data_IF_479598195344
#
_entry.id   IF_479598195344
#
_cell.length_a   1.000
_cell.length_b   1.000
_cell.length_c   1.000
_cell.angle_alpha   90.00
_cell.angle_beta   90.00
_cell.angle_gamma   90.00
#
_symmetry.space_group_name_H-M   'P 1'
#
loop_
_entity.id
_entity.type
_entity.pdbx_description
1 polymer ?
#
# COMPACT_ATOMS: atom_id res chain seq x y z
N UNK A 1 14.18 -7.13 13.52
CA UNK A 1 13.20 -6.14 12.66
C UNK A 1 13.39 -6.69 11.62
N UNK A 2 12.46 -6.99 10.22
CA UNK A 2 12.65 -7.25 8.98
C UNK A 2 13.16 -5.84 8.74
N UNK A 3 14.43 -6.27 7.92
CA UNK A 3 15.33 -4.94 6.83
C UNK A 3 14.31 -4.93 5.60
N UNK A 4 13.32 -3.84 5.81
CA UNK A 4 13.06 -3.18 4.47
C UNK A 4 13.91 -2.25 3.33
N UNK A 5 14.39 -2.61 2.45
CA UNK A 5 14.47 -1.01 1.49
C UNK A 5 13.93 -0.67 1.26
N UNK A 6 14.32 0.88 1.99
CA UNK A 6 13.35 2.12 1.39
C UNK A 6 12.53 2.82 2.82
N UNK A 7 12.35 4.21 2.19
CA UNK A 7 11.88 5.10 3.78
C UNK A 7 10.72 4.37 3.34
N UNK A 8 10.03 3.96 4.66
CA UNK A 8 8.44 4.56 5.15
C UNK A 8 8.29 6.17 5.53
N UNK A 9 7.53 6.34 4.55
CA UNK A 9 7.15 7.94 4.56
C UNK A 9 5.16 8.04 5.07
N UNK A 10 4.61 6.80 4.72
CA UNK A 10 3.35 6.70 5.20
C UNK A 10 3.23 6.97 6.04
N UNK A 11 1.56 7.08 7.00
CA UNK A 11 1.22 6.43 8.12
C UNK A 11 0.76 5.15 8.11
N UNK A 12 1.20 3.77 9.26
CA UNK A 12 0.94 2.84 9.06
C UNK A 12 -0.24 2.90 9.24
N UNK A 13 -0.99 1.45 8.56
CA UNK A 13 -2.41 1.02 8.59
C UNK A 13 -2.52 -0.03 9.76
N UNK A 14 -3.64 -0.43 10.20
CA UNK A 14 -3.90 -0.97 11.20
C UNK A 14 -5.23 -1.43 10.85
N UNK A 15 -5.80 -3.31 10.86
CA UNK A 15 -6.75 -3.56 10.40
C UNK A 15 -7.72 -4.13 12.05
N UNK A 16 -8.33 -4.79 11.73
CA UNK A 16 -9.18 -4.85 12.69
C UNK A 16 -8.23 -6.23 13.75
N UNK A 17 -7.27 -7.01 12.90
CA UNK A 17 -6.26 -8.29 13.75
C UNK A 17 -5.48 -7.79 13.79
N UNK A 18 -5.28 -6.54 14.03
CA UNK A 18 -3.73 -5.62 14.38
C UNK A 18 -2.90 -6.26 13.53
N UNK A 19 -3.21 -6.17 12.45
CA UNK A 19 -1.82 -6.65 11.24
C UNK A 19 -1.51 -4.93 10.54
N UNK A 20 -0.20 -4.81 10.60
CA UNK A 20 0.26 -3.67 10.41
C UNK A 20 0.65 -3.89 9.07
N UNK A 21 0.36 -2.85 7.90
CA UNK A 21 0.43 -2.50 6.89
C UNK A 21 1.37 -0.98 6.52
N UNK A 22 2.12 -1.36 5.62
CA UNK A 22 3.71 -0.29 5.74
C UNK A 22 3.53 -0.13 4.52
N UNK A 23 3.46 0.76 3.21
CA UNK A 23 3.78 1.30 1.77
C UNK A 23 5.68 2.11 2.08
N UNK A 24 6.27 2.03 1.26
CA UNK A 24 7.57 2.00 1.04
C UNK A 24 7.74 2.99 0.09
N UNK A 25 8.68 4.14 -0.08
CA UNK A 25 8.79 5.10 -1.07
C UNK A 25 9.99 3.54 -1.91
N UNK A 26 10.58 2.68 -2.04
CA UNK A 26 10.87 1.81 -3.03
C UNK A 26 9.64 1.38 -3.51
N UNK A 27 8.40 0.97 -3.34
CA UNK A 27 7.39 1.04 -4.30
C UNK A 27 6.97 -0.62 -3.95
N UNK A 28 7.16 -1.01 -2.98
CA UNK A 28 6.83 -2.06 -1.94
C UNK A 28 5.50 -2.13 -1.05
N UNK A 29 4.78 -3.05 -0.89
CA UNK A 29 3.78 -2.56 0.40
C UNK A 29 4.20 -4.37 1.21
N UNK A 30 3.84 -3.85 2.73
CA UNK A 30 4.74 -5.44 3.61
C UNK A 30 3.43 -5.29 3.97
N UNK A 31 2.83 -6.19 4.82
CA UNK A 31 1.68 -6.09 5.56
C UNK A 31 2.62 -7.26 7.30
N UNK A 32 2.27 -7.08 8.30
CA UNK A 32 3.23 -7.62 9.55
C UNK A 32 2.09 -8.06 10.49
N UNK A 33 2.83 -8.79 11.10
CA UNK A 33 1.42 -9.52 12.54
C UNK A 33 1.59 -8.34 13.48
N UNK A 34 0.85 -8.01 14.38
CA UNK A 34 1.05 -7.39 15.89
C UNK A 34 2.31 -7.70 16.32
N UNK A 35 3.20 -8.99 15.96
CA UNK A 35 4.77 -9.02 16.69
C UNK A 35 6.00 -8.20 15.69
N UNK A 36 5.00 -8.35 14.88
CA UNK A 36 6.58 -7.34 13.83
C UNK A 36 6.68 -8.62 12.73
N UNK A 37 5.91 -9.38 12.69
CA UNK A 37 6.34 -10.50 11.96
C UNK A 37 5.99 -10.29 10.21
N UNK A 38 6.67 -10.85 9.35
CA UNK A 38 6.29 -10.24 7.88
C UNK A 38 5.66 -11.44 7.42
N UNK A 39 4.04 -11.10 7.09
CA UNK A 39 2.65 -12.36 6.18
C UNK A 39 3.20 -12.00 4.71
N UNK A 40 2.98 -10.94 4.30
CA UNK A 40 3.35 -10.70 3.05
C UNK A 40 4.23 -9.60 2.76
N UNK A 41 4.58 -9.51 1.43
CA UNK A 41 4.96 -8.39 1.07
C UNK A 41 4.82 -8.20 -0.68
N UNK A 42 4.40 -6.99 -1.30
CA UNK A 42 4.42 -6.76 -2.79
C UNK A 42 4.90 -5.58 -3.26
N UNK A 43 5.35 -6.57 -4.54
CA UNK A 43 6.20 -4.78 -5.06
C UNK A 43 5.51 -4.71 -6.40
N UNK A 44 5.33 -3.02 -5.76
CA UNK A 44 4.48 -3.07 -7.54
C UNK A 44 5.45 -2.76 -8.55
N UNK A 45 6.70 -1.44 -8.28
CA UNK A 45 7.71 -1.29 -8.47
C UNK A 45 9.02 -0.88 -7.54
N UNK A 46 10.00 -1.45 -7.97
CA UNK A 46 11.60 -1.18 -7.42
C UNK A 46 11.58 0.56 -7.22
N UNK A 47 11.73 1.67 -8.15
CA UNK A 47 11.80 2.39 -8.66
C UNK A 47 10.53 3.74 -8.66
N UNK A 48 9.74 3.28 -7.98
CA UNK A 48 8.37 3.92 -8.28
C UNK A 48 7.88 4.29 -6.42
N UNK A 49 8.07 5.44 -5.99
CA UNK A 49 7.29 6.27 -4.66
C UNK A 49 5.86 5.28 -4.78
N UNK A 50 5.24 4.92 -3.66
CA UNK A 50 4.54 4.80 -3.37
C UNK A 50 4.13 6.31 -1.94
N UNK A 51 3.80 7.57 -2.73
CA UNK A 51 3.86 8.77 -1.33
C UNK A 51 2.80 8.74 -0.88
N UNK A 52 1.64 7.94 -0.95
CA UNK A 52 0.24 7.90 0.28
C UNK A 52 0.37 6.70 0.74
N UNK A 53 -0.63 7.08 1.96
CA UNK A 53 -1.03 6.22 2.85
C UNK A 53 -2.12 5.27 2.24
N UNK A 54 -2.08 3.93 2.05
CA UNK A 54 -2.90 3.07 1.30
C UNK A 54 -4.57 3.21 2.01
N UNK A 55 -5.63 2.54 1.72
CA UNK A 55 -6.81 2.91 2.39
C UNK A 55 -7.21 1.04 2.35
N UNK A 56 -7.54 0.98 3.66
CA UNK A 56 -8.39 -0.74 3.29
C UNK A 56 -10.35 -0.48 3.45
N UNK A 57 -10.61 -1.26 3.21
CA UNK A 57 -11.65 -1.91 2.71
C UNK A 57 -12.24 -3.02 2.17
N UNK A 58 -13.53 -3.50 2.73
CA UNK A 58 -13.44 -4.67 2.00
C UNK A 58 -12.71 -6.11 1.51
N UNK A 59 -11.91 -5.84 2.63
CA UNK A 59 -10.94 -7.06 2.40
C UNK A 59 -9.54 -6.94 1.64
N UNK A 60 -9.98 -5.61 0.88
CA UNK A 60 -8.95 -4.99 0.39
C UNK A 60 -7.98 -3.81 0.82
N UNK A 61 -6.87 -3.99 0.14
CA UNK A 61 -5.87 -2.35 0.26
C UNK A 61 -5.79 -1.68 -0.84
N UNK A 62 -6.22 -0.49 -1.02
CA UNK A 62 -6.11 0.55 -2.16
C UNK A 62 -5.18 1.44 -2.37
N UNK A 63 -4.29 1.38 -3.24
CA UNK A 63 -3.34 2.29 -3.41
C UNK A 63 -2.66 2.83 -4.63
N UNK A 64 -2.35 3.86 -4.80
CA UNK A 64 -1.80 4.32 -5.91
C UNK A 64 -0.13 4.96 -6.17
N UNK A 65 -0.06 5.01 -7.38
CA UNK A 65 1.29 5.18 -7.68
C UNK A 65 1.49 6.65 -8.47
N UNK A 66 2.73 7.57 -8.02
CA UNK A 66 3.05 8.41 -8.90
C UNK A 66 2.60 8.66 -10.67
N UNK A 67 2.63 7.92 -11.20
CA UNK A 67 2.01 7.93 -12.71
C UNK A 67 0.71 7.66 -12.94
N UNK A 68 -0.07 7.41 -12.12
CA UNK A 68 -1.17 7.75 -11.92
C UNK A 68 -2.27 6.00 -12.28
N UNK A 69 -1.43 5.21 -11.62
CA UNK A 69 -1.78 3.65 -11.69
C UNK A 69 -2.55 3.84 -10.27
N UNK A 70 -3.43 3.27 -10.19
CA UNK A 70 -4.62 2.81 -9.03
C UNK A 70 -4.63 1.77 -8.80
N UNK A 71 -4.29 0.61 -7.91
CA UNK A 71 -4.37 -0.97 -7.48
C UNK A 71 -4.95 -1.61 -6.27
N UNK A 72 -5.66 -2.22 -6.24
CA UNK A 72 -5.97 -3.17 -4.96
C UNK A 72 -5.67 -4.64 -5.10
N UNK A 73 -4.85 -4.63 -3.68
CA UNK A 73 -4.08 -5.61 -2.81
C UNK A 73 -5.41 -6.89 -2.65
N UNK A 74 -5.27 -8.05 -2.76
CA UNK A 74 -6.18 -8.84 -1.12
C UNK A 74 -5.10 -9.10 0.01
N UNK A 75 -6.22 -8.63 1.01
CA UNK A 75 -5.41 -8.04 2.47
C UNK A 75 -4.98 -9.77 3.11
N UNK A 76 -5.51 -10.51 2.56
CA UNK A 76 -5.08 -12.05 3.37
C UNK A 76 -3.59 -12.43 2.69
N UNK A 77 -3.88 -12.13 1.08
CA UNK A 77 -2.58 -12.80 0.14
C UNK A 77 -1.61 -11.90 -0.19
N UNK A 78 -2.14 -10.85 -0.06
CA UNK A 78 -1.21 -9.60 -0.47
C UNK A 78 -1.13 -9.60 -2.23
N UNK A 79 -1.87 -10.83 -2.94
CA UNK A 79 -2.28 -10.55 -4.20
C UNK A 79 -3.00 -9.39 -5.10
N UNK A 80 -2.15 -9.01 -6.40
CA UNK A 80 -3.29 -8.00 -7.26
C UNK A 80 -4.39 -8.53 -7.23
N UNK A 81 -5.23 -7.85 -6.84
CA UNK A 81 -7.03 -8.19 -7.25
C UNK A 81 -7.10 -7.05 -8.58
N UNK A 82 -6.78 -6.17 -8.83
CA UNK A 82 -6.88 -5.37 -9.90
C UNK A 82 -5.48 -4.53 -9.95
N UNK A 83 -5.35 -3.79 -11.53
CA UNK A 83 -4.55 -2.57 -11.95
C UNK A 83 -5.43 -1.85 -12.69
N UNK A 84 -5.26 -0.41 -12.63
CA UNK A 84 -5.68 0.50 -13.74
C UNK A 84 -5.21 1.60 -14.07
N UNK A 85 -4.32 2.35 -14.88
CA UNK A 85 -4.09 3.48 -15.35
C UNK A 85 -5.00 4.84 -15.34
N UNK A 86 -5.20 5.42 -14.21
CA UNK A 86 -6.20 6.42 -14.62
C UNK A 86 -5.89 8.00 -14.69
N UNK A 87 -4.66 8.10 -14.68
CA UNK A 87 -4.52 9.67 -14.94
C UNK A 87 -2.73 9.15 -15.58
N UNK A 88 -2.04 10.21 -16.25
CA UNK A 88 -0.71 10.05 -16.48
C UNK A 88 0.41 10.48 -15.70
N UNK A 89 -0.32 11.54 -14.72
CA UNK A 89 0.50 12.30 -13.27
C UNK A 89 -0.46 12.07 -11.87
N UNK A 90 -0.26 12.07 -10.77
CA UNK A 90 -0.52 12.88 -9.61
C UNK A 90 0.15 13.31 -9.00
N UNK A 91 -0.61 14.99 -8.42
CA UNK A 91 0.72 15.72 -7.50
C UNK A 91 1.36 14.89 -6.62
N UNK A 92 2.52 14.98 -6.39
CA UNK A 92 3.11 14.03 -5.37
C UNK A 92 3.41 14.99 -3.81
N UNK A 93 2.40 16.62 -3.46
CA UNK A 93 2.43 17.10 -2.32
C UNK A 93 1.65 16.78 -0.77
N UNK A 94 0.80 15.91 -1.74
CA UNK A 94 -0.55 15.68 -0.63
C UNK A 94 -1.47 14.93 -0.97
N UNK A 95 -1.11 13.34 -0.87
CA UNK A 95 -1.98 12.08 -1.42
C UNK A 95 -2.42 11.47 -0.07
N UNK A 96 -4.19 11.63 -0.15
CA UNK A 96 -4.87 10.73 0.31
C UNK A 96 -5.57 9.97 0.08
N UNK A 97 -5.94 8.42 0.43
CA UNK A 97 -7.10 8.04 -0.41
C UNK A 97 -7.96 7.14 0.93
N UNK A 98 -9.22 7.56 0.35
CA UNK A 98 -10.15 6.99 1.28
C UNK A 98 -11.24 6.50 0.43
N UNK A 99 -11.24 5.22 1.55
CA UNK A 99 -11.88 4.16 0.66
C UNK A 99 -13.27 4.18 1.42
N UNK A 100 -14.69 3.82 0.57
CA UNK A 100 -16.61 4.07 1.33
C UNK A 100 -17.01 3.53 0.65
N UNK A 101 -18.41 2.88 1.04
CA UNK A 101 -18.84 2.36 0.56
C UNK A 101 -19.98 3.23 0.44
N UNK A 102 -20.92 3.21 -0.95
CA UNK A 102 -20.91 4.34 -1.71
C UNK A 102 -23.17 4.19 -1.11
#
# INVERSE_FOLDING_TARGET
>A
FPNFTGLVRATPLVDDRSNIYLSTVSGAIHKLSSEGATLWSYQHAPDMALPGTAALMGGKLFSADSKGTVFALDMETGSSAWKNSVASSIADDAWSLAAGEG
#
